data_IF_179503976376
#
_entry.id   IF_179503976376
#
_cell.length_a   1.000
_cell.length_b   1.000
_cell.length_c   1.000
_cell.angle_alpha   90.00
_cell.angle_beta   90.00
_cell.angle_gamma   90.00
#
_symmetry.space_group_name_H-M   'P 1'
#
loop_
_entity.id
_entity.type
_entity.pdbx_description
1 polymer ?
#
# COMPACT_ATOMS: atom_id res chain seq x y z
N UNK A 1 -21.91 -17.63 54.91
CA UNK A 1 -21.37 -17.62 53.96
C UNK A 1 -21.13 -16.80 53.23
N UNK A 2 -19.68 -16.69 52.66
CA UNK A 2 -19.26 -15.20 52.08
C UNK A 2 -19.18 -15.77 50.74
N UNK A 3 -19.70 -15.20 49.53
CA UNK A 3 -19.58 -15.24 48.32
C UNK A 3 -18.59 -14.17 47.92
N UNK A 4 -17.46 -14.24 47.67
CA UNK A 4 -16.75 -13.50 46.98
C UNK A 4 -16.48 -13.44 45.60
N UNK A 5 -17.33 -12.59 44.96
CA UNK A 5 -17.55 -12.71 43.47
C UNK A 5 -16.05 -11.82 42.34
N UNK A 6 -15.15 -12.82 42.28
CA UNK A 6 -14.20 -12.47 41.78
C UNK A 6 -14.27 -11.44 39.74
N UNK A 7 -14.59 -10.71 39.79
CA UNK A 7 -14.56 -9.93 38.68
C UNK A 7 -13.63 -9.90 37.26
N UNK A 8 -14.04 -10.77 36.98
CA UNK A 8 -12.92 -11.35 35.34
C UNK A 8 -13.11 -10.02 34.36
N UNK A 9 -12.02 -9.11 34.67
CA UNK A 9 -11.79 -8.50 33.67
C UNK A 9 -11.04 -8.98 32.23
N UNK A 10 -11.87 -9.04 31.30
CA UNK A 10 -11.27 -9.29 29.72
C UNK A 10 -10.37 -8.15 29.11
N UNK A 11 -9.14 -8.19 29.21
CA UNK A 11 -8.56 -6.94 28.56
C UNK A 11 -8.23 -7.39 27.50
N UNK A 12 -9.63 -7.41 26.70
CA UNK A 12 -9.63 -7.08 25.12
C UNK A 12 -7.94 -5.93 24.47
N UNK A 13 -6.82 -6.74 24.27
CA UNK A 13 -6.11 -6.89 24.06
C UNK A 13 -6.34 -6.09 22.59
N UNK A 14 -6.46 -4.94 21.95
CA UNK A 14 -7.00 -4.45 20.59
C UNK A 14 -5.31 -5.19 20.58
N UNK A 15 -5.51 -6.32 19.08
CA UNK A 15 -4.48 -6.07 17.99
C UNK A 15 -4.19 -5.30 17.33
N UNK A 16 -2.95 -4.97 17.72
CA UNK A 16 -2.51 -3.32 17.05
C UNK A 16 -2.20 -3.96 15.85
N UNK A 17 -3.49 -2.96 15.08
CA UNK A 17 -3.38 -2.86 13.60
C UNK A 17 -2.50 -2.84 13.23
N UNK A 18 -1.28 -3.10 11.78
CA UNK A 18 -0.77 -3.05 11.43
C UNK A 18 -1.34 -1.98 10.53
N UNK A 19 -0.25 -0.83 10.86
CA UNK A 19 -0.49 1.16 10.88
C UNK A 19 0.72 1.36 9.47
N UNK A 20 -0.08 1.97 8.63
CA UNK A 20 0.33 2.73 7.21
C UNK A 20 0.42 4.57 7.97
N UNK A 21 1.23 4.98 8.21
CA UNK A 21 1.01 6.33 8.68
C UNK A 21 1.37 7.01 7.93
N UNK A 22 0.66 8.81 7.11
CA UNK A 22 1.89 9.17 6.19
C UNK A 22 1.64 10.97 7.06
N UNK A 23 2.84 11.71 6.21
CA UNK A 23 2.36 13.05 7.02
C UNK A 23 2.67 13.70 5.03
N UNK A 24 2.50 14.92 4.58
CA UNK A 24 2.90 15.65 3.58
C UNK A 24 3.56 16.85 4.08
N UNK A 25 4.70 16.56 3.06
CA UNK A 25 5.88 17.79 3.45
C UNK A 25 5.42 18.76 2.64
N UNK A 26 4.42 20.44 3.48
CA UNK A 26 3.74 21.19 3.02
C UNK A 26 4.91 21.92 3.53
N UNK A 27 4.70 23.65 1.94
CA UNK A 27 5.72 24.36 2.08
C UNK A 27 4.22 25.38 3.48
N UNK A 28 5.13 25.87 4.06
CA UNK A 28 4.39 27.08 5.03
C UNK A 28 3.42 28.10 4.31
N UNK A 29 3.48 28.74 3.60
CA UNK A 29 2.92 29.12 2.41
C UNK A 29 2.84 28.98 0.88
N UNK A 30 1.72 28.20 1.16
CA UNK A 30 1.73 27.22 -0.27
C UNK A 30 0.44 28.04 -0.79
N UNK A 31 1.53 27.96 -2.50
CA UNK A 31 0.82 28.51 -3.58
C UNK A 31 -0.44 28.15 -3.68
N UNK A 32 -1.40 28.76 -4.50
CA UNK A 32 -2.56 27.96 -4.93
C UNK A 32 -2.11 26.85 -5.73
N UNK A 33 -0.94 26.12 -6.88
CA UNK A 33 -0.94 25.17 -7.50
C UNK A 33 -0.81 24.22 -6.21
N UNK A 34 0.10 24.72 -4.94
CA UNK A 34 0.29 23.27 -4.01
C UNK A 34 -0.88 23.37 -3.24
N UNK A 35 -1.48 24.10 -2.67
CA UNK A 35 -2.80 23.63 -2.31
C UNK A 35 -3.78 23.18 -3.01
N UNK A 36 -3.77 23.34 -4.37
CA UNK A 36 -4.49 21.94 -4.74
C UNK A 36 -3.81 20.53 -5.20
N UNK A 37 -2.70 20.35 -5.12
CA UNK A 37 -2.13 19.43 -5.47
C UNK A 37 -2.01 18.86 -3.19
N UNK A 38 -1.84 19.47 -2.87
CA UNK A 38 -1.92 18.92 -1.29
C UNK A 38 -3.26 18.37 -0.94
N UNK A 39 -4.24 18.98 -1.73
CA UNK A 39 -5.44 18.53 -1.34
C UNK A 39 -6.10 17.17 -1.96
N UNK A 40 -5.52 17.03 -3.55
CA UNK A 40 -5.42 15.87 -4.16
C UNK A 40 -4.92 14.77 -3.70
N UNK A 41 -3.39 15.24 -3.31
CA UNK A 41 -2.70 13.99 -2.34
C UNK A 41 -3.24 13.67 -1.15
N UNK A 42 -3.73 14.67 -0.20
CA UNK A 42 -4.63 14.34 0.62
C UNK A 42 -5.72 13.28 0.35
N UNK A 43 -6.43 13.57 -0.34
CA UNK A 43 -7.69 12.32 -0.79
C UNK A 43 -7.09 10.93 -1.07
N UNK A 44 -6.10 10.72 -2.15
CA UNK A 44 -5.65 9.63 -2.52
C UNK A 44 -4.94 8.92 -1.51
N UNK A 45 -4.04 9.52 -0.82
CA UNK A 45 -3.70 8.60 0.51
C UNK A 45 -4.34 8.64 1.80
N UNK A 46 -5.71 8.93 1.88
CA UNK A 46 -6.53 9.00 2.80
C UNK A 46 -7.43 7.36 2.70
N UNK A 47 -7.93 7.48 1.03
CA UNK A 47 -8.45 6.81 0.79
C UNK A 47 -7.93 5.49 0.51
N UNK A 48 -6.91 5.53 0.20
CA UNK A 48 -5.80 3.86 0.16
C UNK A 48 -5.39 3.90 1.47
N UNK A 49 -4.98 4.71 2.61
CA UNK A 49 -4.48 4.05 4.17
C UNK A 49 -5.89 3.71 4.60
N UNK A 50 -7.19 4.06 4.47
CA UNK A 50 -8.62 3.62 4.64
C UNK A 50 -8.97 2.25 3.85
N UNK A 51 -8.68 1.67 2.53
CA UNK A 51 -8.58 0.67 2.40
C UNK A 51 -7.32 -0.17 2.74
N UNK A 52 -6.58 -0.07 3.19
CA UNK A 52 -5.09 -0.92 3.63
C UNK A 52 -5.53 -1.25 5.21
N UNK A 53 -6.13 -0.05 6.14
CA UNK A 53 -7.20 -0.66 7.32
C UNK A 53 -8.24 -1.65 7.15
N UNK A 54 -8.74 -1.58 6.30
CA UNK A 54 -9.80 -2.36 6.17
C UNK A 54 -9.95 -3.89 5.52
N UNK A 55 -8.79 -3.87 5.07
CA UNK A 55 -8.94 -4.74 4.67
C UNK A 55 -7.59 -5.94 4.51
N UNK A 56 -6.38 -5.45 5.18
CA UNK A 56 -4.77 -5.50 5.58
C UNK A 56 -4.72 -5.64 7.27
N UNK A 57 -3.84 -6.64 7.71
CA UNK A 57 -3.16 -6.70 9.29
C UNK A 57 -1.97 -6.77 9.12
N UNK A 58 -1.01 -6.41 8.02
CA UNK A 58 0.59 -7.29 8.29
C UNK A 58 1.36 -6.13 7.57
N UNK A 59 0.97 -4.51 6.63
CA UNK A 59 1.24 -3.91 6.25
C UNK A 59 1.93 -2.47 7.13
N UNK A 60 3.01 -2.37 7.37
CA UNK A 60 3.19 -1.45 8.38
C UNK A 60 4.21 -0.15 7.98
N UNK A 61 4.34 0.79 7.95
CA UNK A 61 5.06 2.01 7.54
C UNK A 61 4.47 3.28 7.51
N UNK A 62 5.75 4.37 7.97
CA UNK A 62 5.60 5.56 8.30
C UNK A 62 6.20 6.38 6.98
N UNK A 63 5.02 6.77 6.24
CA UNK A 63 5.31 7.58 4.89
C UNK A 63 5.19 8.94 5.03
N UNK A 64 6.59 9.84 4.30
CA UNK A 64 6.64 10.69 4.14
C UNK A 64 6.03 11.44 2.63
N UNK A 65 4.97 11.57 2.54
CA UNK A 65 5.09 12.14 0.86
C UNK A 65 4.95 13.53 0.89
N UNK A 66 5.23 13.96 -0.79
CA UNK A 66 5.78 14.91 -1.24
C UNK A 66 4.98 15.48 -2.49
N UNK A 67 4.68 16.67 -2.71
CA UNK A 67 4.48 17.39 -3.93
C UNK A 67 6.13 17.32 -4.60
N UNK A 68 6.22 16.73 -5.88
CA UNK A 68 7.64 17.32 -6.32
C UNK A 68 7.29 17.32 -7.94
N UNK A 69 6.58 18.88 -8.33
CA UNK A 69 6.77 18.54 -9.73
C UNK A 69 7.57 18.51 -10.74
N UNK A 70 9.15 18.04 -10.46
CA UNK A 70 9.79 17.27 -11.16
C UNK A 70 10.11 16.12 -11.84
N UNK A 71 9.00 15.45 -10.49
CA UNK A 71 9.20 14.04 -10.69
C UNK A 71 8.03 13.64 -11.46
N UNK A 72 8.04 13.12 -12.99
CA UNK A 72 7.14 12.88 -14.18
C UNK A 72 5.55 12.12 -13.93
N UNK A 73 5.45 11.27 -12.72
CA UNK A 73 4.46 10.88 -12.39
C UNK A 73 4.08 11.20 -11.28
N UNK A 74 4.95 9.91 -10.31
CA UNK A 74 4.96 9.34 -8.51
C UNK A 74 5.76 8.47 -8.55
N UNK A 75 6.58 8.83 -7.28
CA UNK A 75 7.60 7.44 -7.06
C UNK A 75 7.86 7.04 -5.66
N UNK A 76 7.86 6.00 -5.21
CA UNK A 76 7.69 5.36 -4.07
C UNK A 76 8.63 4.74 -3.61
N UNK A 77 9.98 4.79 -2.48
CA UNK A 77 11.03 4.09 -1.81
C UNK A 77 10.65 3.51 -0.40
N UNK A 78 11.54 2.41 -0.69
CA UNK A 78 11.52 1.53 0.74
C UNK A 78 11.97 2.45 1.84
N UNK A 79 12.55 3.03 1.97
CA UNK A 79 12.63 4.32 3.39
C UNK A 79 11.09 5.07 3.78
N UNK A 80 10.21 4.97 2.78
CA UNK A 80 8.75 5.55 3.19
C UNK A 80 8.86 6.57 2.42
N UNK A 81 9.81 6.88 1.64
CA UNK A 81 9.20 8.60 0.77
C UNK A 81 8.33 8.40 -0.73
N UNK A 82 7.21 8.94 -0.58
CA UNK A 82 6.23 9.30 -2.05
C UNK A 82 6.40 10.74 -2.33
N UNK A 83 6.61 10.91 -3.73
CA UNK A 83 7.04 11.55 -4.13
C UNK A 83 5.42 11.74 -5.64
N UNK A 84 4.70 12.68 -5.46
CA UNK A 84 3.82 12.81 -6.71
C UNK A 84 4.00 14.55 -7.64
N UNK A 85 4.00 14.31 -8.87
CA UNK A 85 4.62 15.07 -9.79
C UNK A 85 3.26 16.09 -10.24
N UNK A 86 3.70 16.79 -11.00
CA UNK A 86 2.95 18.18 -11.89
C UNK A 86 1.21 16.89 -12.21
N UNK A 87 1.51 16.24 -11.80
CA UNK A 87 0.29 16.16 -13.23
C UNK A 87 -1.27 15.72 -12.40
N UNK A 88 -2.08 16.06 -12.03
CA UNK A 88 -3.41 16.00 -11.15
C UNK A 88 -3.84 14.28 -11.80
N UNK A 89 -3.82 14.06 -12.82
CA UNK A 89 -4.53 12.88 -12.86
C UNK A 89 -3.61 11.54 -12.08
N UNK A 90 -2.24 11.94 -12.01
CA UNK A 90 -1.40 11.15 -11.21
C UNK A 90 -1.94 10.93 -9.15
N UNK A 91 -2.58 12.01 -9.19
CA UNK A 91 -2.92 12.35 -7.35
C UNK A 91 -4.55 11.34 -6.86
N UNK A 92 -4.09 10.19 -7.48
CA UNK A 92 -5.43 9.30 -7.08
C UNK A 92 -5.05 8.56 -6.13
N UNK A 93 -6.69 7.28 -5.52
CA UNK A 93 -6.11 6.27 -4.54
C UNK A 93 -5.34 5.25 -5.49
N UNK A 94 -5.86 5.27 -6.99
CA UNK A 94 -4.77 4.04 -7.94
C UNK A 94 -3.49 4.54 -7.51
N UNK A 95 -2.89 5.76 -7.61
CA UNK A 95 -1.40 5.44 -7.61
C UNK A 95 -0.69 5.72 -6.35
N UNK A 96 -1.27 6.00 -5.21
CA UNK A 96 -1.36 6.36 -3.83
C UNK A 96 -1.15 4.87 -3.40
N UNK A 97 -2.03 3.85 -3.73
CA UNK A 97 -1.73 2.71 -3.81
C UNK A 97 -0.71 1.79 -3.98
N UNK A 98 -0.02 1.87 -5.13
CA UNK A 98 0.59 1.16 -6.22
C UNK A 98 2.38 1.66 -5.62
N UNK A 99 2.23 3.69 -5.22
CA UNK A 99 3.33 4.03 -4.69
C UNK A 99 3.45 3.55 -2.77
N UNK A 100 2.92 3.09 -2.33
CA UNK A 100 2.76 2.68 -1.03
C UNK A 100 3.40 1.03 -1.29
N UNK A 101 3.05 0.63 -2.04
CA UNK A 101 3.54 -0.74 -2.56
C UNK A 101 4.86 -0.67 -2.71
N UNK A 102 5.43 0.14 -3.41
CA UNK A 102 6.97 0.04 -3.38
C UNK A 102 7.16 0.87 -1.88
N UNK A 103 7.02 1.27 -1.51
CA UNK A 103 7.64 1.61 0.01
C UNK A 103 7.22 0.37 1.25
N UNK A 104 6.51 -0.65 0.58
CA UNK A 104 6.22 -1.47 1.22
C UNK A 104 7.45 -2.93 0.88
N UNK A 105 7.96 -2.38 -0.75
CA UNK A 105 8.85 -3.43 -0.96
C UNK A 105 8.66 -3.79 -2.30
N UNK A 106 7.28 -3.72 -3.15
CA UNK A 106 7.53 -3.82 -4.49
C UNK A 106 8.73 -3.33 -5.18
N UNK A 107 9.60 -3.89 -6.21
CA UNK A 107 10.09 -3.47 -7.13
C UNK A 107 11.52 -3.04 -6.29
N UNK A 108 11.62 -2.64 -4.74
CA UNK A 108 12.73 -2.28 -4.11
C UNK A 108 13.20 -3.03 -3.70
N UNK A 109 13.07 -4.67 -2.80
CA UNK A 109 13.54 -5.60 -2.47
C UNK A 109 14.28 -6.53 -3.10
N UNK A 110 15.64 -7.10 -2.80
CA UNK A 110 16.47 -8.05 -3.35
C UNK A 110 15.12 -9.32 -3.22
N UNK A 111 14.21 -9.99 -2.30
CA UNK A 111 13.20 -10.47 -2.05
C UNK A 111 12.33 -10.50 -2.76
N UNK A 112 11.52 -9.39 -3.23
CA UNK A 112 10.63 -9.16 -4.58
C UNK A 112 11.16 -9.74 -6.07
N UNK A 113 12.45 -9.42 -5.85
CA UNK A 113 13.07 -9.90 -7.29
C UNK A 113 13.26 -11.14 -7.27
N UNK A 114 13.86 -11.86 -6.31
CA UNK A 114 14.09 -13.19 -6.02
C UNK A 114 12.41 -14.55 -5.99
N UNK A 115 11.89 -13.54 -5.71
CA UNK A 115 10.50 -14.51 -5.52
C UNK A 115 9.62 -14.42 -7.37
N UNK A 116 9.72 -12.57 -7.93
CA UNK A 116 9.24 -12.57 -9.08
C UNK A 116 10.02 -13.58 -10.22
N UNK A 117 11.33 -13.74 -9.97
CA UNK A 117 12.16 -14.70 -11.28
C UNK A 117 11.58 -15.90 -10.89
N UNK A 118 11.52 -16.76 -9.28
CA UNK A 118 11.37 -17.91 -9.36
C UNK A 118 9.61 -18.54 -9.59
N UNK A 119 9.05 -17.61 -9.30
CA UNK A 119 7.63 -17.24 -9.19
C UNK A 119 7.44 -17.78 -7.63
N UNK A 120 8.44 -18.00 -6.80
CA UNK A 120 8.50 -18.40 -4.97
C UNK A 120 7.26 -17.39 -4.38
N UNK A 121 5.55 -17.63 -4.79
CA UNK A 121 5.36 -16.96 -3.81
C UNK A 121 4.25 -17.28 -2.48
N UNK A 122 4.94 -18.49 -2.01
CA UNK A 122 3.71 -19.13 -0.96
C UNK A 122 2.43 -18.79 -0.22
N UNK A 123 2.64 -17.41 0.22
CA UNK A 123 1.73 -16.54 0.46
C UNK A 123 0.25 -15.75 -0.56
N UNK A 124 1.36 -15.27 -1.63
CA UNK A 124 0.48 -14.03 -2.13
C UNK A 124 -0.22 -15.15 -3.49
N UNK A 125 0.26 -16.25 -4.27
CA UNK A 125 0.19 -17.20 -5.03
C UNK A 125 -1.63 -17.72 -4.57
N UNK A 126 -1.36 -18.31 -3.74
CA UNK A 126 -3.06 -18.56 -2.89
C UNK A 126 -4.31 -17.75 -3.17
N UNK A 127 -3.49 -16.34 -2.80
CA UNK A 127 -4.65 -14.85 -3.03
C UNK A 127 -4.58 -15.20 -4.41
N UNK A 128 -3.72 -14.86 -4.92
CA UNK A 128 -4.24 -14.40 -6.47
C UNK A 128 -5.29 -15.72 -7.21
N UNK A 129 -4.87 -16.77 -6.79
CA UNK A 129 -5.87 -17.80 -7.19
C UNK A 129 -7.25 -18.19 -7.20
N UNK A 130 -7.25 -17.38 -5.59
CA UNK A 130 -8.49 -17.09 -4.89
C UNK A 130 -9.32 -16.33 -5.72
N UNK A 131 -8.91 -15.72 -6.47
CA UNK A 131 -9.45 -14.12 -7.20
C UNK A 131 -9.78 -15.43 -9.08
N UNK A 132 -8.95 -15.35 -9.46
CA UNK A 132 -8.37 -15.44 -10.64
C UNK A 132 -8.28 -16.95 -11.58
N UNK A 133 -8.49 -17.79 -10.42
CA UNK A 133 -8.68 -19.13 -10.62
C UNK A 133 -7.34 -19.71 -10.56
N UNK A 134 -7.18 -21.31 -10.49
CA UNK A 134 -6.34 -21.78 -10.29
C UNK A 134 -4.99 -21.83 -10.47
N UNK A 135 -4.71 -21.16 -11.99
CA UNK A 135 -4.11 -21.34 -13.48
C UNK A 135 -3.14 -20.13 -13.19
N UNK A 136 -4.16 -18.79 -11.84
CA UNK A 136 -3.24 -17.43 -12.56
C UNK A 136 -1.84 -17.20 -11.63
N UNK A 137 -1.43 -16.41 -12.20
CA UNK A 137 0.24 -16.08 -11.99
C UNK A 137 0.64 -14.94 -12.23
N UNK A 138 1.39 -14.49 -10.71
CA UNK A 138 2.17 -13.26 -11.56
C UNK A 138 2.98 -13.25 -12.71
N UNK A 139 2.75 -12.19 -12.83
CA UNK A 139 4.20 -11.58 -13.93
C UNK A 139 4.73 -10.30 -13.16
N UNK A 140 5.91 -10.96 -13.68
CA UNK A 140 6.88 -9.04 -13.12
C UNK A 140 7.84 -8.76 -14.06
N UNK A 141 8.35 -7.34 -14.13
CA UNK A 141 9.06 -6.70 -14.99
C UNK A 141 8.99 -5.29 -14.41
N UNK A 142 10.34 -4.37 -14.71
CA UNK A 142 10.26 -3.23 -14.43
C UNK A 142 10.28 -2.66 -12.87
N UNK A 143 10.63 -3.33 -11.66
CA UNK A 143 10.20 -3.84 -10.76
C UNK A 143 8.30 -3.53 -10.29
N UNK A 144 7.44 -3.24 -11.03
CA UNK A 144 6.17 -4.08 -10.58
C UNK A 144 5.45 -5.25 -10.97
N UNK A 145 4.73 -5.79 -10.61
CA UNK A 145 3.74 -7.08 -10.75
C UNK A 145 2.58 -6.76 -11.75
N UNK A 146 1.54 -8.04 -12.30
CA UNK A 146 0.95 -8.12 -12.83
C UNK A 146 0.01 -9.81 -11.99
N UNK A 147 -0.98 -9.80 -12.28
CA UNK A 147 -2.35 -8.46 -11.87
C UNK A 147 -2.52 -8.18 -10.70
N UNK A 148 -3.29 -6.89 -10.90
CA UNK A 148 -3.43 -5.83 -9.42
C UNK A 148 -2.01 -5.25 -9.06
N UNK A 149 -0.83 -5.14 -9.42
CA UNK A 149 -0.22 -4.62 -9.08
C UNK A 149 -0.47 -2.53 -9.44
N UNK A 150 -1.76 -2.21 -10.08
CA UNK A 150 -2.35 -1.14 -10.22
C UNK A 150 -1.44 -0.08 -10.65
N UNK A 151 -0.64 -0.59 -12.27
CA UNK A 151 0.50 0.31 -12.39
C UNK A 151 -0.11 1.46 -14.05
N UNK A 152 -1.35 1.11 -14.19
CA UNK A 152 -1.99 2.36 -15.13
C UNK A 152 -3.49 3.07 -14.68
N UNK A 153 -3.81 3.23 -14.85
CA UNK A 153 -5.60 3.83 -14.00
C UNK A 153 -6.18 3.11 -14.95
N UNK A 154 -6.24 2.47 -15.66
CA UNK A 154 -7.13 2.00 -16.82
C UNK A 154 -7.24 0.54 -15.77
N UNK A 155 -5.90 -0.12 -14.65
CA UNK A 155 -6.18 -1.05 -14.49
C UNK A 155 -7.03 -0.89 -12.59
N UNK A 156 -7.80 0.15 -11.88
CA UNK A 156 -8.03 0.65 -10.91
C UNK A 156 -9.85 -0.20 -11.94
N UNK A 157 -10.63 -0.38 -10.26
CA UNK A 157 -11.89 -0.82 -10.13
C UNK A 157 -11.53 -0.94 -8.37
N UNK A 158 -12.64 -0.69 -7.96
CA UNK A 158 -13.34 -1.21 -6.52
C UNK A 158 -12.62 -2.41 -6.40
N UNK A 159 -12.21 -3.28 -6.94
CA UNK A 159 -12.33 -5.09 -6.82
C UNK A 159 -10.69 -5.14 -7.21
N UNK A 160 -10.72 -4.40 -8.09
CA UNK A 160 -8.78 -4.73 -8.42
C UNK A 160 -8.32 -3.75 -7.02
N UNK A 161 -8.76 -2.66 -6.28
CA UNK A 161 -8.00 -1.99 -5.23
C UNK A 161 -8.45 -3.27 -3.93
N UNK A 162 -9.06 -3.25 -3.75
CA UNK A 162 -8.97 -4.75 -2.79
C UNK A 162 -8.36 -5.83 -3.03
N UNK A 163 -8.14 -6.03 -4.16
CA UNK A 163 -7.42 -7.63 -4.77
C UNK A 163 -5.57 -6.88 -4.13
N UNK A 164 -5.71 -6.00 -4.82
CA UNK A 164 -4.15 -5.28 -4.87
C UNK A 164 -3.89 -5.00 -3.24
N UNK A 165 -4.42 -4.88 -1.95
CA UNK A 165 -4.19 -4.70 -0.73
C UNK A 165 -4.13 -5.96 -0.50
N UNK A 166 -5.15 -7.09 -0.57
CA UNK A 166 -4.90 -8.48 0.12
C UNK A 166 -3.29 -8.86 -0.48
N UNK A 167 -3.47 -8.62 -1.72
CA UNK A 167 -2.12 -9.62 -2.47
C UNK A 167 -0.78 -8.44 -1.81
N UNK A 168 -1.00 -7.34 -1.32
CA UNK A 168 0.70 -6.81 -0.94
C UNK A 168 0.21 -7.60 0.23
N UNK A 169 -0.41 -7.91 1.10
CA UNK A 169 -0.27 -8.25 2.75
C UNK A 169 0.05 -9.15 2.69
N UNK A 170 -0.05 -10.54 1.82
CA UNK A 170 0.42 -11.75 1.21
C UNK A 170 2.15 -11.51 0.88
N UNK A 171 2.27 -10.90 -0.10
CA UNK A 171 3.85 -10.56 -0.41
C UNK A 171 4.74 -10.36 0.68
N UNK A 172 3.77 -9.41 2.05
CA UNK A 172 4.92 -9.38 2.88
C UNK A 172 4.85 -10.34 3.54
N UNK A 173 4.07 -11.30 3.91
CA UNK A 173 4.26 -12.27 4.49
C UNK A 173 4.94 -13.14 3.76
N UNK A 174 5.29 -13.29 2.12
CA UNK A 174 6.29 -13.74 1.45
C UNK A 174 7.67 -13.34 1.60
N UNK A 175 7.80 -12.20 2.22
CA UNK A 175 9.17 -11.31 2.89
C UNK A 175 9.59 -9.98 2.51
N UNK A 176 8.92 -9.70 0.92
CA UNK A 176 9.45 -8.50 0.23
C UNK A 176 9.37 -7.25 1.30
N UNK A 177 8.86 -7.36 2.77
CA UNK A 177 9.20 -5.90 3.39
C UNK A 177 10.25 -5.42 3.57
N UNK A 178 11.04 -4.04 3.36
CA UNK A 178 12.34 -3.82 4.08
C UNK A 178 12.59 -3.97 5.11
#
# INVERSE_FOLDING_TARGET
MKITSTMLVAALAGLSSARITYTISKAANPTADQTDAYNKITAAMDAAIKRHESLGSTATKKITVEYSPGTPTADGSSDGRIRFGSGREFMTERTALHEIAHTLGVGTTAKFNDNCKTGNWPAANPVLKGFDGANAKFSCGGGHFWPYGLNFESEMSATAADHHVMIINAMIKDGISP
#
